data_IF_027284538794
#
_entry.id   IF_027284538794
#
_cell.length_a   1.000
_cell.length_b   1.000
_cell.length_c   1.000
_cell.angle_alpha   90.00
_cell.angle_beta   90.00
_cell.angle_gamma   90.00
#
_symmetry.space_group_name_H-M   'P 1'
#
loop_
_entity.id
_entity.type
_entity.pdbx_description
1 polymer ?
#
# COMPACT_ATOMS: atom_id res chain seq x y z
N UNK A 1 2.99 -7.51 8.62
CA UNK A 1 3.41 -6.46 9.65
C UNK A 1 3.21 -5.38 9.55
N UNK A 2 3.11 -4.91 10.73
CA UNK A 2 2.53 -3.85 11.25
C UNK A 2 3.11 -2.67 11.56
N UNK A 3 3.37 -1.65 10.82
CA UNK A 3 4.45 -0.59 10.73
C UNK A 3 3.52 0.98 11.01
N UNK A 4 4.44 1.44 12.01
CA UNK A 4 4.04 2.66 12.44
C UNK A 4 5.45 3.45 12.35
N UNK A 5 5.04 4.71 11.07
CA UNK A 5 6.31 5.86 11.00
C UNK A 5 5.44 6.76 10.09
N UNK A 6 5.89 8.12 10.28
CA UNK A 6 5.74 9.01 9.16
C UNK A 6 6.18 8.42 7.96
N UNK A 7 5.00 8.46 6.61
CA UNK A 7 5.38 8.08 5.15
C UNK A 7 5.43 8.81 4.13
N UNK A 8 4.56 9.57 4.67
CA UNK A 8 4.34 10.95 3.49
C UNK A 8 5.38 12.30 3.98
N UNK A 9 5.70 12.32 5.21
CA UNK A 9 6.54 13.45 5.54
C UNK A 9 5.69 14.50 5.89
N UNK A 10 4.85 14.62 7.04
CA UNK A 10 3.42 15.90 7.08
C UNK A 10 4.03 15.81 8.88
N UNK A 11 5.15 15.35 9.06
CA UNK A 11 5.48 15.29 11.04
C UNK A 11 4.13 13.95 11.77
N UNK A 12 3.86 13.86 11.36
CA UNK A 12 2.78 12.68 11.65
C UNK A 12 2.22 11.14 11.24
N UNK A 13 2.06 10.20 12.02
CA UNK A 13 2.69 8.96 11.82
C UNK A 13 1.03 8.43 11.27
N UNK A 14 1.77 7.45 10.29
CA UNK A 14 0.91 6.55 9.51
C UNK A 14 0.79 4.66 10.04
N UNK A 15 0.03 4.50 10.29
CA UNK A 15 -0.09 2.78 10.81
C UNK A 15 -0.41 2.10 9.57
N UNK A 16 0.26 0.97 9.74
CA UNK A 16 -0.53 -0.50 8.41
C UNK A 16 -0.90 -1.68 9.46
N UNK A 17 -1.89 -1.88 9.53
CA UNK A 17 -2.62 -2.80 9.97
C UNK A 17 -2.67 -4.48 8.96
N UNK A 18 -2.53 -5.39 9.38
CA UNK A 18 -2.33 -6.67 8.51
C UNK A 18 -3.33 -7.33 9.43
N UNK A 19 -4.02 -8.18 8.45
CA UNK A 19 -4.95 -9.32 9.01
C UNK A 19 -4.14 -10.42 7.71
N UNK A 20 -4.44 -11.67 8.76
CA UNK A 20 -4.54 -13.43 8.05
C UNK A 20 -5.59 -13.74 8.18
N UNK A 21 -5.92 -14.84 6.75
CA UNK A 21 -6.74 -16.07 6.44
C UNK A 21 -7.16 -15.82 5.28
N UNK A 22 -7.20 -16.97 5.10
CA UNK A 22 -7.72 -17.54 3.52
C UNK A 22 -9.22 -17.53 3.57
N UNK A 23 -9.51 -17.24 4.57
CA UNK A 23 -11.29 -17.10 4.57
C UNK A 23 -11.72 -15.45 4.03
N UNK A 24 -10.71 -14.83 4.88
CA UNK A 24 -11.00 -13.56 4.12
C UNK A 24 -10.03 -13.08 3.38
N UNK A 25 -9.12 -13.17 2.77
CA UNK A 25 -7.82 -12.56 1.98
C UNK A 25 -7.73 -13.92 0.68
N UNK A 26 -8.26 -14.90 0.67
CA UNK A 26 -7.90 -16.44 -0.40
C UNK A 26 -6.70 -16.39 -0.63
N UNK A 27 -6.24 -16.99 -1.68
CA UNK A 27 -5.06 -17.09 -2.15
C UNK A 27 -4.28 -16.31 -1.50
N UNK A 28 -4.16 -15.36 -1.56
CA UNK A 28 -3.37 -14.13 -1.11
C UNK A 28 -2.70 -14.33 0.37
N UNK A 29 -3.62 -14.96 0.97
CA UNK A 29 -3.80 -15.45 2.80
C UNK A 29 -3.39 -14.11 3.53
N UNK A 30 -3.82 -12.96 3.46
CA UNK A 30 -3.17 -11.42 3.94
C UNK A 30 -3.62 -10.44 3.56
N UNK A 31 -4.29 -9.32 4.07
CA UNK A 31 -4.17 -8.17 3.31
C UNK A 31 -4.02 -6.76 4.44
N UNK A 32 -3.82 -5.63 3.66
CA UNK A 32 -3.46 -4.58 5.11
C UNK A 32 -4.99 -3.97 4.62
N UNK A 33 -4.72 -2.59 6.02
CA UNK A 33 -5.03 -1.53 5.62
C UNK A 33 -4.37 -0.08 5.94
N UNK A 34 -4.08 1.12 5.52
CA UNK A 34 -2.90 2.01 5.86
C UNK A 34 -4.18 3.18 6.25
N UNK A 35 -3.46 3.64 7.37
CA UNK A 35 -4.47 4.97 8.23
C UNK A 35 -3.29 5.76 8.38
N UNK A 36 -4.00 7.37 8.19
CA UNK A 36 -3.46 8.27 8.52
C UNK A 36 -3.14 8.56 9.91
N UNK A 37 -2.93 9.57 10.52
CA UNK A 37 -3.33 10.37 11.98
C UNK A 37 -3.47 11.48 11.49
N UNK A 38 -4.85 12.34 11.87
CA UNK A 38 -5.57 13.70 11.09
C UNK A 38 -5.09 14.66 12.28
N UNK A 39 -5.07 16.17 12.06
CA UNK A 39 -4.65 16.95 12.73
C UNK A 39 -5.11 17.42 14.19
N UNK A 40 -6.41 16.91 13.89
CA UNK A 40 -7.24 16.42 15.10
C UNK A 40 -6.68 15.01 15.90
N UNK A 41 -5.92 14.58 15.45
CA UNK A 41 -5.89 12.79 16.11
C UNK A 41 -6.75 12.06 15.55
N UNK A 42 -7.55 12.18 15.04
CA UNK A 42 -8.42 11.00 14.51
C UNK A 42 -7.64 10.64 13.25
N UNK A 43 -8.04 9.18 13.35
CA UNK A 43 -7.67 8.14 12.50
C UNK A 43 -8.60 8.41 10.93
N UNK A 44 -7.77 8.35 9.53
CA UNK A 44 -8.19 8.03 8.42
C UNK A 44 -7.68 7.27 7.86
N UNK A 45 -8.99 6.35 7.09
CA UNK A 45 -8.29 5.04 6.11
C UNK A 45 -7.95 5.96 4.82
N UNK A 46 -6.60 5.40 3.97
CA UNK A 46 -6.11 5.95 3.22
C UNK A 46 -6.05 5.01 1.81
N UNK A 47 -5.48 3.58 2.20
CA UNK A 47 -5.57 2.35 1.55
C UNK A 47 -6.05 1.22 2.28
N UNK A 48 -6.63 0.40 1.29
CA UNK A 48 -6.40 -1.43 1.61
C UNK A 48 -6.77 -1.90 0.57
N UNK A 49 -5.99 -3.09 0.95
CA UNK A 49 -5.94 -4.40 -0.15
C UNK A 49 -5.80 -5.25 0.41
N UNK A 50 -6.26 -6.51 -1.16
CA UNK A 50 -5.32 -8.13 -0.13
C UNK A 50 -3.85 -8.39 -0.57
N UNK A 51 -2.77 -8.56 0.41
CA UNK A 51 -1.56 -9.19 -0.12
C UNK A 51 -0.80 -8.39 0.76
N UNK A 52 0.11 -8.46 0.09
CA UNK A 52 1.50 -7.88 1.44
C UNK A 52 1.76 -6.33 0.55
N UNK A 53 1.64 -5.08 1.66
CA UNK A 53 2.40 -3.52 0.82
C UNK A 53 3.81 -3.78 1.08
N UNK A 54 4.05 -3.14 0.30
CA UNK A 54 6.00 -2.94 -0.07
C UNK A 54 5.51 -1.53 0.01
N UNK A 55 6.20 -0.11 0.76
CA UNK A 55 6.33 1.41 0.13
C UNK A 55 7.29 1.69 -0.25
N UNK A 56 7.68 1.84 -2.05
CA UNK A 56 8.42 2.25 -2.64
C UNK A 56 9.05 3.48 -2.28
N UNK A 57 10.61 3.55 -2.87
CA UNK A 57 11.55 4.62 -2.66
C UNK A 57 10.36 6.60 -3.39
N UNK A 58 10.16 5.53 -4.35
CA UNK A 58 8.73 6.81 -5.82
C UNK A 58 8.16 7.30 -4.94
N UNK A 59 7.37 8.06 -5.24
CA UNK A 59 6.51 9.34 -4.85
C UNK A 59 5.27 9.88 -5.19
N UNK A 60 4.32 9.71 -5.27
CA UNK A 60 3.16 10.52 -5.56
C UNK A 60 3.09 11.77 -4.98
N UNK A 61 1.48 12.13 -5.22
CA UNK A 61 1.34 13.72 -4.44
C UNK A 61 1.59 13.68 -3.32
N UNK A 62 1.79 14.73 -2.65
CA UNK A 62 1.54 15.33 -0.64
C UNK A 62 2.67 14.14 -0.26
N UNK A 63 3.83 13.64 -1.28
CA UNK A 63 5.05 12.70 -0.63
C UNK A 63 4.46 11.07 -0.14
N UNK A 64 3.65 10.88 -0.15
CA UNK A 64 2.96 9.51 -0.14
C UNK A 64 3.46 8.22 -1.36
N UNK A 65 4.45 7.72 -0.75
CA UNK A 65 5.37 6.56 -1.22
C UNK A 65 4.15 5.75 -2.35
N UNK A 66 4.74 5.20 -3.58
CA UNK A 66 4.24 4.32 -4.07
C UNK A 66 4.18 3.01 -3.49
N UNK A 67 2.71 2.33 -3.90
CA UNK A 67 2.24 1.29 -2.86
C UNK A 67 2.99 0.28 -3.75
N UNK A 68 3.17 -0.53 -3.85
CA UNK A 68 3.22 -2.46 -4.37
C UNK A 68 2.53 -3.53 -3.61
N UNK A 69 1.86 -4.12 -3.97
CA UNK A 69 0.65 -5.15 -3.69
C UNK A 69 1.48 -6.06 -3.94
N UNK A 70 2.40 -7.01 -2.92
CA UNK A 70 2.60 -7.93 -3.00
C UNK A 70 1.79 -9.52 -2.87
N UNK A 71 1.98 -10.64 -3.39
CA UNK A 71 1.43 -11.89 -2.89
C UNK A 71 1.56 -13.38 -3.72
N UNK A 72 0.91 -13.98 -3.86
CA UNK A 72 1.91 -15.26 -4.77
C UNK A 72 1.56 -14.80 -6.45
N UNK A 73 3.03 -15.54 -6.93
CA UNK A 73 3.20 -15.06 -8.27
C UNK A 73 3.99 -13.77 -8.64
N UNK A 74 4.06 -13.24 -9.54
CA UNK A 74 5.06 -12.48 -10.60
C UNK A 74 4.21 -11.29 -10.82
N UNK A 75 4.90 -10.07 -11.39
CA UNK A 75 4.49 -8.69 -11.50
C UNK A 75 3.21 -8.31 -10.74
N UNK A 76 3.43 -7.16 -9.64
CA UNK A 76 2.20 -6.85 -9.07
C UNK A 76 2.44 -5.25 -9.05
N UNK A 77 1.23 -4.94 -8.81
CA UNK A 77 0.58 -3.94 -9.28
C UNK A 77 1.18 -2.48 -7.94
N UNK A 78 1.32 -1.81 -8.72
CA UNK A 78 1.92 -0.65 -7.82
C UNK A 78 1.05 0.69 -8.44
N UNK A 79 0.36 0.79 -7.13
CA UNK A 79 -0.59 1.99 -6.62
C UNK A 79 0.11 3.22 -6.45
N UNK A 80 -0.28 4.62 -7.20
CA UNK A 80 0.23 6.07 -6.67
C UNK A 80 -0.69 6.77 -6.04
N UNK A 81 -0.48 7.52 -4.81
CA UNK A 81 -1.37 8.48 -4.54
C UNK A 81 -1.59 9.77 -5.55
N UNK A 82 -2.51 9.96 -5.90
CA UNK A 82 -2.88 10.99 -6.82
C UNK A 82 -3.34 12.54 -6.13
N UNK A 83 -3.56 12.57 -4.67
CA UNK A 83 -3.81 13.79 -4.35
C UNK A 83 -5.54 13.44 -3.68
N UNK A 84 -5.76 12.18 -3.79
CA UNK A 84 -6.96 11.61 -3.39
C UNK A 84 -7.41 10.31 -2.76
N UNK A 85 -6.86 9.53 -4.00
CA UNK A 85 -7.06 7.72 -3.43
C UNK A 85 -5.76 7.60 -4.08
N UNK A 86 -5.21 6.19 -3.36
CA UNK A 86 -4.23 5.42 -4.75
C UNK A 86 -4.73 5.19 -5.61
N UNK A 87 -4.35 5.19 -7.16
CA UNK A 87 -4.96 4.52 -8.26
C UNK A 87 -3.70 3.84 -8.92
N UNK A 88 -4.02 2.34 -9.63
CA UNK A 88 -3.04 1.65 -10.15
C UNK A 88 -2.43 2.89 -11.25
N UNK A 89 -0.92 2.38 -10.92
CA UNK A 89 0.29 2.87 -11.76
C UNK A 89 0.88 2.56 -12.77
N UNK A 90 1.33 1.55 -12.49
CA UNK A 90 1.93 0.74 -13.09
C UNK A 90 2.17 -0.95 -12.41
N UNK A 91 2.86 -1.89 -13.25
CA UNK A 91 2.79 -2.96 -12.62
C UNK A 91 4.43 -3.53 -12.41
N UNK A 92 4.99 -3.94 -11.59
CA UNK A 92 6.22 -4.30 -11.74
C UNK A 92 6.91 -5.60 -10.71
N UNK A 93 8.10 -6.05 -11.01
CA UNK A 93 8.47 -6.84 -10.48
C UNK A 93 9.76 -7.07 -10.01
N UNK A 94 10.71 -7.11 -8.65
CA UNK A 94 11.91 -6.56 -8.76
C UNK A 94 12.49 -5.66 -9.10
N UNK A 95 11.76 -4.38 -8.91
CA UNK A 95 11.94 -2.72 -9.47
C UNK A 95 12.17 -2.77 -11.42
N UNK A 96 11.65 -3.58 -11.90
CA UNK A 96 11.58 -4.22 -13.22
C UNK A 96 9.90 -3.90 -13.68
N UNK A 97 9.51 -3.10 -15.14
CA UNK A 97 8.14 -3.01 -15.30
C UNK A 97 7.84 -4.59 -15.90
N UNK A 98 6.39 -5.44 -16.11
CA UNK A 98 6.08 -6.29 -16.18
C UNK A 98 4.75 -6.09 -17.06
N UNK A 99 4.38 -7.36 -17.08
CA UNK A 99 2.67 -7.34 -17.65
C UNK A 99 2.37 -8.93 -16.87
N UNK A 100 1.35 -8.23 -16.09
CA UNK A 100 0.10 -9.24 -15.69
C UNK A 100 -0.09 -10.70 -16.82
N UNK A 101 -0.32 -11.90 -16.52
CA UNK A 101 -0.78 -12.81 -16.85
C UNK A 101 -2.20 -12.23 -17.65
N UNK A 102 -2.74 -12.66 -18.80
CA UNK A 102 -4.37 -12.14 -19.57
C UNK A 102 -5.29 -13.41 -18.50
#
# INVERSE_FOLDING_TARGET
>A
MDRYADLNGDGRPEAVVTGSGTFCYGMAGTGFQLVSKQANGSWKLVAGEIGIPDFLKTKGAGGWPDLMIGGPGFCFPVQRWNGREYVLHRFEYEGKPCKPPR
#
